data_IF_473551649992
#
_entry.id   IF_473551649992
#
_cell.length_a   1.000
_cell.length_b   1.000
_cell.length_c   1.000
_cell.angle_alpha   90.00
_cell.angle_beta   90.00
_cell.angle_gamma   90.00
#
_symmetry.space_group_name_H-M   'P 1'
#
loop_
_entity.id
_entity.type
_entity.pdbx_description
1 polymer ?
#
# COMPACT_ATOMS: atom_id res chain seq x y z
N UNK A 1 -12.59 22.22 15.57
CA UNK A 1 -12.30 20.37 15.46
C UNK A 1 -10.99 20.17 15.64
N UNK A 2 -9.94 19.84 15.97
CA UNK A 2 -8.57 19.64 15.76
C UNK A 2 -8.65 18.58 14.92
N UNK A 3 -7.67 18.99 13.94
CA UNK A 3 -7.21 18.29 12.56
C UNK A 3 -6.87 17.05 13.01
N UNK A 4 -6.84 15.86 12.48
CA UNK A 4 -6.91 14.40 12.68
C UNK A 4 -5.39 14.01 12.38
N UNK A 5 -4.72 13.73 13.07
CA UNK A 5 -3.16 13.14 12.60
C UNK A 5 -2.65 12.09 11.93
N UNK A 6 -2.00 11.43 11.46
CA UNK A 6 -1.21 10.86 11.37
C UNK A 6 -0.11 10.48 11.36
N UNK A 7 0.13 8.94 11.89
CA UNK A 7 1.66 8.30 11.64
C UNK A 7 1.72 7.28 10.96
N UNK A 8 2.83 7.53 9.81
CA UNK A 8 3.28 6.72 8.88
C UNK A 8 4.62 5.58 9.04
N UNK A 9 3.95 3.87 9.43
CA UNK A 9 5.56 3.51 9.45
C UNK A 9 5.58 2.55 8.44
N UNK A 10 7.27 2.07 8.25
CA UNK A 10 7.53 1.49 6.80
C UNK A 10 6.86 2.43 5.78
N UNK A 11 6.95 3.68 5.71
CA UNK A 11 5.98 4.62 4.81
C UNK A 11 6.22 4.88 3.69
N UNK A 12 7.38 4.39 2.86
CA UNK A 12 7.65 3.83 1.52
C UNK A 12 8.09 5.13 0.88
N UNK A 13 6.79 5.29 -0.29
CA UNK A 13 6.75 6.81 -0.89
C UNK A 13 5.72 7.48 -0.78
N UNK A 14 4.87 7.15 0.69
CA UNK A 14 4.52 8.34 1.34
C UNK A 14 2.91 8.26 0.77
N UNK A 15 2.48 6.74 0.08
CA UNK A 15 1.17 7.03 -0.27
C UNK A 15 -0.29 7.06 0.67
N UNK A 16 -0.10 6.72 2.37
CA UNK A 16 -0.73 6.51 3.16
C UNK A 16 -0.63 8.39 3.52
N UNK A 17 0.40 9.08 3.50
CA UNK A 17 0.40 10.27 3.40
C UNK A 17 -0.73 11.40 2.64
N UNK A 18 -0.66 10.99 1.63
CA UNK A 18 -0.85 11.19 0.20
C UNK A 18 -2.43 11.26 0.55
N UNK A 19 -2.91 10.43 0.56
CA UNK A 19 -4.43 9.87 0.85
C UNK A 19 -4.76 10.62 2.00
N UNK A 20 -4.09 10.62 3.16
CA UNK A 20 -4.39 11.16 4.47
C UNK A 20 -4.43 13.15 4.04
N UNK A 21 -3.86 13.27 3.77
CA UNK A 21 -4.05 15.29 2.76
C UNK A 21 -5.26 15.35 2.57
N UNK A 22 -5.54 14.36 1.01
CA UNK A 22 -6.80 14.30 0.25
C UNK A 22 -8.05 14.01 1.27
N UNK A 23 -7.81 14.09 2.63
CA UNK A 23 -8.73 13.60 2.96
C UNK A 23 -9.05 14.45 4.57
N UNK A 24 -7.99 15.47 4.54
CA UNK A 24 -8.12 16.29 5.56
C UNK A 24 -7.48 15.93 6.45
N UNK A 25 -6.39 14.65 7.12
CA UNK A 25 -5.78 14.24 7.48
C UNK A 25 -4.41 14.95 7.83
N UNK A 26 -3.89 15.19 8.99
CA UNK A 26 -2.57 15.97 8.88
C UNK A 26 -0.96 15.12 9.18
N UNK A 27 -0.82 14.62 7.54
CA UNK A 27 0.62 13.38 8.14
C UNK A 27 1.79 14.06 8.97
N UNK A 28 1.96 13.95 10.34
CA UNK A 28 2.78 14.50 11.35
C UNK A 28 4.46 13.87 11.08
N UNK A 29 4.44 12.49 10.90
CA UNK A 29 5.33 11.60 11.06
C UNK A 29 5.48 10.30 10.48
N UNK A 30 7.01 10.19 9.83
CA UNK A 30 7.14 9.21 8.80
C UNK A 30 8.50 8.25 9.35
N UNK A 31 8.57 6.89 9.21
CA UNK A 31 9.16 6.13 9.43
C UNK A 31 9.36 5.19 8.25
N UNK A 32 11.06 5.40 7.84
CA UNK A 32 11.50 5.12 6.58
C UNK A 32 12.88 4.52 6.76
N UNK A 33 13.65 3.55 6.10
CA UNK A 33 14.95 3.80 5.92
C UNK A 33 15.61 3.86 4.57
N UNK A 34 14.74 3.79 3.68
CA UNK A 34 15.30 3.54 2.23
C UNK A 34 15.51 5.04 1.73
N UNK A 35 16.79 5.30 1.70
CA UNK A 35 17.10 6.69 0.95
C UNK A 35 16.26 7.84 -0.11
N UNK A 36 15.75 6.86 -1.11
CA UNK A 36 15.38 7.00 -2.32
C UNK A 36 13.57 7.65 -1.87
N UNK A 37 12.80 6.72 -1.31
CA UNK A 37 11.59 6.92 -0.73
C UNK A 37 11.71 7.97 0.05
N UNK A 38 12.98 8.20 1.44
CA UNK A 38 12.70 9.14 2.13
C UNK A 38 13.03 10.83 1.45
N UNK A 39 13.43 10.88 0.57
CA UNK A 39 13.94 11.93 -0.53
C UNK A 39 12.90 12.49 -0.96
N UNK A 40 11.62 11.40 -1.74
CA UNK A 40 10.40 11.48 -2.29
C UNK A 40 9.79 12.15 -1.26
N UNK A 41 9.13 11.76 -0.18
CA UNK A 41 8.39 12.19 0.61
C UNK A 41 8.86 13.18 1.65
N UNK A 42 10.10 13.64 1.32
CA UNK A 42 10.67 15.23 2.03
C UNK A 42 10.28 15.89 0.91
N UNK A 43 10.10 15.75 -0.09
CA UNK A 43 9.63 16.60 -1.10
C UNK A 43 8.20 17.04 -0.96
N UNK A 44 7.44 16.15 -1.03
CA UNK A 44 6.17 16.00 -1.02
C UNK A 44 5.43 16.61 0.09
N UNK A 45 6.34 16.42 1.46
CA UNK A 45 5.47 16.21 2.75
C UNK A 45 6.88 17.35 3.47
N UNK A 46 6.89 18.34 3.38
CA UNK A 46 8.30 19.31 3.82
C UNK A 46 7.90 19.35 5.02
N UNK A 47 6.61 19.59 5.61
CA UNK A 47 6.58 19.42 7.26
C UNK A 47 6.50 18.06 8.23
N UNK A 48 6.03 16.75 6.98
CA UNK A 48 6.50 15.90 8.12
C UNK A 48 7.38 15.73 8.60
N UNK A 49 8.01 15.02 9.75
CA UNK A 49 8.69 14.56 10.32
C UNK A 49 9.27 13.15 10.18
N UNK A 50 10.38 13.03 9.47
CA UNK A 50 11.14 11.61 9.09
C UNK A 50 11.96 10.77 10.41
N UNK A 51 11.53 10.24 10.76
CA UNK A 51 11.85 9.31 12.34
C UNK A 51 13.00 8.22 12.15
N UNK A 52 13.46 7.70 11.10
CA UNK A 52 14.28 6.51 10.57
C UNK A 52 13.81 5.20 11.05
N UNK A 53 14.55 5.16 11.82
CA UNK A 53 14.18 3.40 11.75
C UNK A 53 13.72 3.05 12.47
N UNK A 54 12.50 1.96 12.37
CA UNK A 54 11.32 1.51 13.49
C UNK A 54 11.84 0.49 14.55
N UNK A 55 13.01 0.23 14.62
CA UNK A 55 13.45 -0.34 15.42
C UNK A 55 14.32 0.31 16.52
N UNK A 56 14.45 1.74 16.54
CA UNK A 56 15.08 2.75 17.18
C UNK A 56 13.80 3.61 17.84
N UNK A 57 12.83 3.60 17.53
CA UNK A 57 11.45 4.33 17.77
C UNK A 57 11.25 3.94 19.20
N UNK A 58 10.97 5.17 20.18
CA UNK A 58 10.20 4.65 21.41
C UNK A 58 8.67 5.50 21.13
N UNK A 59 7.59 4.59 21.10
CA UNK A 59 6.70 5.14 20.91
C UNK A 59 6.11 6.20 22.17
N UNK A 60 6.61 6.53 23.35
CA UNK A 60 6.17 7.04 24.21
C UNK A 60 6.69 8.63 23.67
N UNK A 61 7.91 8.53 23.21
CA UNK A 61 8.58 9.84 22.49
C UNK A 61 8.07 10.63 21.59
N UNK A 62 7.63 10.02 20.91
CA UNK A 62 6.93 10.58 19.16
C UNK A 62 5.86 11.22 19.53
N UNK A 63 5.90 12.09 18.28
CA UNK A 63 4.26 13.06 18.53
C UNK A 63 2.98 12.18 18.63
N UNK A 64 2.00 12.10 19.18
CA UNK A 64 1.15 10.99 19.53
C UNK A 64 -0.01 11.46 18.05
N UNK A 65 -0.69 10.69 17.82
CA UNK A 65 -1.00 10.80 16.60
C UNK A 65 -2.85 9.79 16.39
N UNK A 66 -3.70 10.38 16.30
CA UNK A 66 -4.99 9.71 15.60
C UNK A 66 -4.58 8.07 15.18
N UNK A 67 -4.28 7.94 14.58
CA UNK A 67 -3.99 7.21 13.21
C UNK A 67 -2.47 6.91 13.43
N UNK A 68 -2.21 5.69 13.26
CA UNK A 68 -1.19 4.88 12.70
C UNK A 68 -1.13 3.91 11.44
N UNK A 69 -0.73 4.25 10.50
CA UNK A 69 -0.68 3.07 9.39
C UNK A 69 0.78 2.41 8.98
N UNK A 70 0.95 1.13 9.02
CA UNK A 70 2.03 0.63 8.11
C UNK A 70 1.98 -0.64 7.52
N UNK A 71 3.12 -0.76 6.73
CA UNK A 71 2.87 -2.12 5.51
C UNK A 71 4.52 -2.79 5.95
N UNK A 72 3.93 -3.45 7.31
CA UNK A 72 5.52 -4.12 7.66
C UNK A 72 5.73 -5.12 6.37
N UNK A 73 7.08 -5.07 5.93
CA UNK A 73 7.82 -6.28 5.14
C UNK A 73 6.84 -7.81 5.33
N UNK A 74 6.81 -8.14 4.38
CA UNK A 74 5.67 -9.73 4.56
C UNK A 74 7.18 -11.03 4.57
N UNK A 75 8.26 -10.95 4.97
CA UNK A 75 9.37 -11.48 5.10
C UNK A 75 9.56 -12.50 6.27
N UNK A 76 9.04 -12.09 7.73
CA UNK A 76 9.28 -12.74 9.08
C UNK A 76 8.06 -12.76 9.14
N UNK A 77 7.36 -13.25 8.85
CA UNK A 77 6.08 -13.42 9.82
C UNK A 77 5.71 -14.68 10.34
N UNK A 78 6.74 -15.62 9.63
CA UNK A 78 6.81 -16.88 9.84
C UNK A 78 7.90 -17.80 11.26
N UNK A 79 8.48 -16.42 11.66
CA UNK A 79 9.15 -16.89 12.88
C UNK A 79 8.17 -16.66 13.99
N UNK A 80 6.92 -16.69 14.30
CA UNK A 80 6.61 -16.29 15.36
C UNK A 80 6.11 -17.78 16.25
N UNK A 81 6.15 -18.66 15.29
CA UNK A 81 6.15 -20.24 16.24
C UNK A 81 6.81 -20.62 17.24
N UNK A 82 7.70 -19.83 17.86
CA UNK A 82 9.17 -20.67 18.50
C UNK A 82 9.32 -19.47 19.96
N UNK A 83 8.23 -19.79 21.10
CA UNK A 83 7.99 -18.72 21.96
C UNK A 83 8.72 -19.29 22.73
N UNK A 84 10.34 -19.32 22.55
CA UNK A 84 11.19 -19.20 23.94
C UNK A 84 11.93 -18.04 23.68
N UNK A 85 11.67 -17.25 24.27
CA UNK A 85 11.96 -16.10 25.26
C UNK A 85 11.93 -14.26 24.28
N UNK A 86 11.52 -13.47 24.71
CA UNK A 86 12.01 -12.06 24.35
C UNK A 86 13.27 -12.00 24.24
N UNK A 87 13.93 -12.52 24.31
CA UNK A 87 15.67 -12.26 24.20
C UNK A 87 16.29 -12.98 23.06
N UNK A 88 15.21 -13.62 21.77
CA UNK A 88 15.94 -14.12 20.51
C UNK A 88 15.95 -12.90 19.60
N UNK A 89 17.22 -12.29 18.72
CA UNK A 89 17.61 -11.81 18.09
C UNK A 89 16.49 -11.74 16.61
N UNK A 90 15.84 -10.34 16.33
CA UNK A 90 14.95 -10.31 15.11
C UNK A 90 13.70 -10.74 15.84
N UNK A 91 13.12 -9.43 16.61
CA UNK A 91 11.51 -9.55 16.69
C UNK A 91 11.28 -9.30 15.06
N UNK A 92 10.38 -9.98 14.41
CA UNK A 92 9.90 -9.13 13.09
C UNK A 92 9.25 -7.77 12.82
N UNK A 93 9.45 -7.19 11.96
CA UNK A 93 9.39 -5.96 11.96
C UNK A 93 7.59 -5.20 12.34
N UNK A 94 7.07 -6.49 11.95
CA UNK A 94 5.92 -6.24 12.43
C UNK A 94 5.64 -5.83 13.76
N UNK A 95 6.26 -6.62 14.68
CA UNK A 95 6.17 -6.69 16.22
C UNK A 95 6.92 -4.85 16.46
N UNK A 96 7.64 -4.85 15.89
CA UNK A 96 7.84 -3.16 16.04
C UNK A 96 6.77 -1.91 15.85
N UNK A 97 5.91 -2.24 15.02
CA UNK A 97 4.84 -1.32 15.28
C UNK A 97 4.37 -1.49 15.53
N UNK A 98 3.91 -2.95 16.46
CA UNK A 98 2.91 -3.11 17.67
C UNK A 98 3.36 -2.55 18.98
N UNK A 99 4.67 -2.78 18.99
CA UNK A 99 5.34 -2.15 20.32
C UNK A 99 5.15 -0.63 20.17
N UNK A 100 5.60 -0.36 19.65
CA UNK A 100 5.10 1.54 18.97
C UNK A 100 3.49 1.81 19.48
N UNK A 101 3.24 1.41 19.24
CA UNK A 101 1.32 1.71 18.97
C UNK A 101 1.45 1.33 20.86
N UNK A 102 1.71 0.22 21.25
CA UNK A 102 1.41 0.01 22.82
C UNK A 102 1.82 1.03 23.54
N UNK A 103 3.49 1.15 23.13
CA UNK A 103 4.02 2.19 23.34
C UNK A 103 3.53 3.36 23.58
N UNK A 104 3.02 4.19 22.50
CA UNK A 104 2.32 5.45 22.17
C UNK A 104 0.54 5.24 22.97
N UNK A 105 -0.01 4.06 23.09
CA UNK A 105 -1.12 4.18 24.21
C UNK A 105 -0.98 4.17 25.59
N UNK A 106 0.12 3.61 26.08
CA UNK A 106 0.19 3.63 27.38
C UNK A 106 1.12 5.28 28.05
N UNK A 107 1.36 5.74 27.22
CA UNK A 107 1.84 6.91 27.49
C UNK A 107 0.59 8.00 27.81
N UNK A 108 -0.13 7.57 26.61
CA UNK A 108 -1.31 8.67 26.63
C UNK A 108 -2.50 7.91 26.90
N UNK A 109 -2.77 7.26 27.86
CA UNK A 109 -3.65 6.34 29.00
C UNK A 109 -4.73 6.00 27.66
N UNK A 110 -4.12 5.33 26.75
CA UNK A 110 -5.38 4.75 26.05
C UNK A 110 -5.61 5.40 24.90
N UNK A 111 -4.95 6.90 25.07
CA UNK A 111 -5.65 7.82 23.63
C UNK A 111 -5.78 7.98 22.24
N UNK A 112 -4.28 7.66 21.90
CA UNK A 112 -3.35 7.30 20.98
C UNK A 112 -2.41 6.31 20.62
N UNK A 113 -2.08 5.39 19.70
CA UNK A 113 -3.80 6.11 18.62
C UNK A 113 -4.97 5.77 18.92
N UNK A 114 -5.64 6.34 18.46
CA UNK A 114 -7.65 5.40 18.13
C UNK A 114 -7.57 4.46 17.29
N UNK A 115 -7.14 4.60 15.98
CA UNK A 115 -7.41 3.50 15.22
C UNK A 115 -5.83 3.13 14.80
N UNK A 116 -5.19 1.97 14.49
CA UNK A 116 -4.15 1.32 13.31
C UNK A 116 -4.39 0.53 12.53
N UNK A 117 -3.99 1.01 11.36
CA UNK A 117 -3.92 0.42 10.25
C UNK A 117 -3.40 -0.60 9.36
N UNK A 118 -3.24 -1.49 8.93
CA UNK A 118 -2.05 -2.38 9.12
C UNK A 118 -2.37 -3.00 7.28
N UNK A 119 -1.42 -3.30 6.07
CA UNK A 119 -1.32 -3.38 4.70
C UNK A 119 -0.65 -4.55 4.59
N UNK A 120 -0.95 -5.39 4.28
CA UNK A 120 -0.01 -6.53 3.99
C UNK A 120 -0.20 -7.02 2.58
N UNK A 121 0.88 -8.34 2.02
CA UNK A 121 0.29 -8.79 0.65
C UNK A 121 -0.82 -10.27 0.96
N UNK A 122 -1.31 -10.70 -0.02
CA UNK A 122 -2.52 -11.61 0.11
C UNK A 122 -1.75 -12.83 0.62
N UNK A 123 -0.44 -13.22 0.60
CA UNK A 123 0.60 -14.18 1.09
C UNK A 123 -0.21 -14.55 2.61
N UNK A 124 0.03 -13.41 3.26
CA UNK A 124 0.14 -13.31 4.81
C UNK A 124 -1.12 -14.26 5.05
N UNK A 125 -2.24 -14.38 4.63
CA UNK A 125 -3.48 -15.18 4.54
C UNK A 125 -3.03 -17.14 4.44
N UNK A 126 -2.06 -17.22 3.73
CA UNK A 126 -1.14 -18.34 3.43
C UNK A 126 0.02 -18.88 3.79
N UNK A 127 0.64 -18.34 4.36
CA UNK A 127 2.10 -17.91 5.11
C UNK A 127 1.83 -19.33 6.35
N UNK A 128 3.12 -19.91 6.87
CA UNK A 128 3.32 -20.81 7.71
C UNK A 128 2.25 -21.04 8.41
N UNK A 129 1.64 -22.40 7.49
CA UNK A 129 0.30 -23.05 7.60
C UNK A 129 -1.17 -22.18 7.75
N UNK A 130 -0.84 -21.26 7.53
CA UNK A 130 -2.26 -20.05 8.04
C UNK A 130 -1.36 -19.48 9.26
N UNK A 131 -0.70 -19.58 9.89
CA UNK A 131 -0.73 -19.20 11.38
C UNK A 131 -0.50 -17.91 11.44
N UNK A 132 0.06 -17.61 10.28
CA UNK A 132 0.75 -15.93 10.19
C UNK A 132 -0.24 -14.88 10.64
N UNK A 133 -1.31 -14.99 9.86
CA UNK A 133 -2.45 -13.75 9.85
C UNK A 133 -3.09 -14.23 11.79
N UNK A 134 -3.38 -15.43 12.19
CA UNK A 134 -3.60 -15.51 13.26
C UNK A 134 -2.74 -15.05 14.39
N UNK A 135 -1.41 -15.02 13.89
CA UNK A 135 -0.61 -14.39 14.98
C UNK A 135 -0.62 -12.43 14.55
N UNK A 136 -1.16 -12.11 13.60
CA UNK A 136 -1.46 -10.61 13.63
C UNK A 136 -2.50 -10.53 14.16
N UNK A 137 -3.28 -11.23 14.02
CA UNK A 137 -4.61 -10.68 15.03
C UNK A 137 -4.33 -10.96 16.76
N UNK A 138 -4.23 -12.03 17.16
CA UNK A 138 -3.80 -12.37 18.49
C UNK A 138 -2.74 -11.21 19.14
N UNK A 139 -1.54 -10.71 17.88
CA UNK A 139 -1.02 -9.37 18.51
C UNK A 139 -1.31 -7.99 18.37
N UNK A 140 -2.76 -8.04 17.87
CA UNK A 140 -3.29 -6.40 18.24
C UNK A 140 -4.08 -7.04 19.55
N UNK A 141 -5.11 -7.97 19.52
CA UNK A 141 -6.06 -7.87 20.47
C UNK A 141 -5.50 -8.66 21.98
N UNK A 142 -4.55 -8.84 21.87
CA UNK A 142 -3.61 -9.16 23.15
C UNK A 142 -4.19 -10.47 23.71
N UNK A 143 -4.78 -11.77 22.69
CA UNK A 143 -5.50 -13.02 22.63
C UNK A 143 -5.35 -13.16 21.64
N UNK A 144 -5.58 -15.27 22.21
CA UNK A 144 -5.47 -15.85 21.38
C UNK A 144 -6.49 -16.26 20.61
N UNK A 145 -6.47 -15.82 19.11
CA UNK A 145 -7.37 -16.12 17.92
C UNK A 145 -7.41 -17.54 17.37
N UNK A 146 -8.71 -17.73 17.86
CA UNK A 146 -8.93 -19.24 17.31
C UNK A 146 -8.91 -19.19 15.21
N UNK A 147 -8.39 -20.19 15.01
CA UNK A 147 -8.34 -20.74 13.34
C UNK A 147 -9.94 -20.66 12.92
N UNK A 148 -10.43 -20.24 12.03
CA UNK A 148 -11.74 -20.58 11.66
C UNK A 148 -12.17 -21.92 11.27
N UNK A 149 -13.04 -22.40 11.34
CA UNK A 149 -13.39 -24.09 11.49
C UNK A 149 -13.35 -24.41 9.89
N UNK A 150 -12.92 -23.88 8.85
CA UNK A 150 -13.02 -24.13 7.63
C UNK A 150 -11.23 -23.98 7.22
N UNK A 151 -10.62 -23.98 8.36
CA UNK A 151 -8.89 -23.99 8.41
C UNK A 151 -8.45 -22.75 7.59
N UNK A 152 -9.28 -21.76 6.80
CA UNK A 152 -8.49 -21.20 6.09
C UNK A 152 -9.47 -19.57 6.75
N UNK A 153 -8.81 -18.27 5.95
CA UNK A 153 -8.56 -16.77 6.59
C UNK A 153 -9.74 -16.13 4.74
N UNK A 154 -10.80 -16.11 5.76
CA UNK A 154 -11.28 -15.58 4.54
C UNK A 154 -10.97 -13.96 4.13
N UNK A 155 -11.45 -14.09 2.92
CA UNK A 155 -10.78 -12.57 2.46
C UNK A 155 -11.54 -11.18 3.19
N UNK A 156 -12.43 -11.16 3.92
CA UNK A 156 -13.15 -10.03 5.02
C UNK A 156 -13.13 -10.96 5.96
N UNK A 157 -13.41 -10.17 7.29
CA UNK A 157 -13.46 -10.47 8.77
C UNK A 157 -13.34 -9.79 9.93
N UNK A 158 -13.98 -10.01 11.01
CA UNK A 158 -13.61 -9.31 12.14
C UNK A 158 -13.43 -9.97 13.23
N UNK A 159 -13.10 -9.84 14.42
CA UNK A 159 -12.99 -10.05 15.59
C UNK A 159 -13.13 -9.07 16.43
N UNK A 160 -14.53 -9.92 17.25
CA UNK A 160 -15.07 -8.57 18.27
C UNK A 160 -15.01 -9.24 19.52
N UNK A 161 -15.37 -8.24 20.33
CA UNK A 161 -15.59 -8.85 21.74
C UNK A 161 -14.63 -8.29 23.09
N UNK A 162 -13.12 -7.78 22.31
CA UNK A 162 -12.14 -7.23 23.40
C UNK A 162 -12.19 -5.94 22.35
N UNK A 163 -11.20 -5.15 23.49
CA UNK A 163 -10.59 -3.60 22.57
C UNK A 163 -9.37 -4.27 21.84
N UNK A 164 -8.77 -3.82 20.71
CA UNK A 164 -9.06 -3.28 19.68
C UNK A 164 -10.60 -3.89 18.93
N UNK A 165 -11.65 -3.75 18.42
CA UNK A 165 -12.08 -4.02 17.51
C UNK A 165 -11.26 -4.01 15.68
N UNK A 166 -11.00 -5.49 15.36
CA UNK A 166 -10.83 -5.45 14.17
C UNK A 166 -11.80 -5.73 12.76
N UNK A 167 -11.39 -5.30 11.83
CA UNK A 167 -11.76 -5.71 10.72
C UNK A 167 -10.49 -5.49 10.03
N UNK A 168 -10.95 -6.43 8.80
CA UNK A 168 -10.07 -7.13 7.72
C UNK A 168 -10.97 -7.16 6.51
N UNK A 169 -9.77 -6.77 5.06
CA UNK A 169 -10.49 -6.80 4.00
C UNK A 169 -9.39 -7.38 3.18
N UNK A 170 -9.59 -7.93 1.91
CA UNK A 170 -8.50 -8.28 0.85
C UNK A 170 -9.48 -7.55 0.24
N UNK A 171 -8.81 -6.29 -0.64
CA UNK A 171 -8.98 -5.31 -1.96
C UNK A 171 -8.15 -5.86 -2.97
N UNK A 172 -8.48 -5.30 -4.15
CA UNK A 172 -7.97 -5.42 -5.65
C UNK A 172 -7.73 -4.04 -5.92
N UNK A 173 -6.98 -3.61 -6.22
CA UNK A 173 -6.97 -2.33 -6.79
C UNK A 173 -7.68 -2.25 -8.03
N UNK A 174 -7.51 -2.99 -9.32
CA UNK A 174 -8.51 -3.19 -10.14
C UNK A 174 -9.54 -3.11 -10.34
N UNK A 175 -10.33 -2.75 -8.75
CA UNK A 175 -11.65 -2.56 -8.72
C UNK A 175 -11.68 -0.97 -8.24
N UNK A 176 -10.92 -0.31 -8.37
CA UNK A 176 -11.43 1.20 -7.51
C UNK A 176 -11.32 2.60 -7.27
N UNK A 177 -10.47 2.29 -9.38
CA UNK A 177 -10.42 3.43 -10.35
C UNK A 177 -10.83 3.15 -11.62
N UNK A 178 -11.17 4.09 -11.97
CA UNK A 178 -11.21 4.28 -13.62
C UNK A 178 -10.71 5.43 -13.99
N UNK A 179 -9.76 4.56 -15.39
CA UNK A 179 -9.87 3.59 -15.83
C UNK A 179 -9.20 2.73 -15.01
N UNK A 180 -8.87 1.15 -15.43
CA UNK A 180 -8.46 0.33 -14.42
C UNK A 180 -7.10 0.06 -13.95
N UNK A 181 -7.21 0.16 -12.80
CA UNK A 181 -5.50 -0.13 -12.34
C UNK A 181 -5.06 -1.28 -12.36
N UNK A 182 -3.43 -1.39 -11.76
CA UNK A 182 -3.24 -2.96 -12.02
C UNK A 182 -3.72 -3.81 -11.02
N UNK A 183 -3.70 -5.45 -11.58
CA UNK A 183 -4.03 -5.98 -10.57
C UNK A 183 -3.45 -5.88 -8.94
N UNK A 184 -3.90 -5.78 -7.84
CA UNK A 184 -3.03 -5.55 -6.85
C UNK A 184 -3.57 -6.03 -5.76
N UNK A 185 -3.53 -7.42 -5.12
CA UNK A 185 -4.78 -7.60 -4.37
C UNK A 185 -3.52 -7.66 -3.09
N UNK A 186 -4.13 -6.79 -1.90
CA UNK A 186 -3.82 -6.46 -0.44
C UNK A 186 -5.04 -6.45 0.69
N UNK A 187 -4.69 -7.05 1.46
CA UNK A 187 -4.81 -7.36 2.76
C UNK A 187 -4.79 -6.00 3.64
N UNK A 188 -6.14 -5.58 3.83
CA UNK A 188 -6.38 -4.04 4.76
C UNK A 188 -6.73 -4.71 6.09
N UNK A 189 -6.06 -4.31 7.12
CA UNK A 189 -6.93 -4.62 8.34
C UNK A 189 -6.58 -3.55 9.47
N UNK A 190 -8.14 -2.94 9.94
CA UNK A 190 -8.32 -1.49 10.81
C UNK A 190 -8.18 -2.20 12.07
N UNK A 191 -7.33 -1.82 13.42
CA UNK A 191 -8.07 -1.97 14.34
C UNK A 191 -8.36 -0.44 15.17
N UNK A 192 -9.56 -0.51 15.90
CA UNK A 192 -10.41 0.43 16.16
C UNK A 192 -10.21 0.59 17.71
N UNK A 193 -9.03 0.91 18.64
CA UNK A 193 -8.79 0.83 20.19
C UNK A 193 -10.10 1.56 20.84
N UNK A 194 -10.99 2.68 20.10
CA UNK A 194 -11.31 3.61 21.15
C UNK A 194 -13.14 3.09 21.14
N UNK A 195 -13.40 2.36 20.17
CA UNK A 195 -14.80 2.11 19.85
C UNK A 195 -15.01 0.62 18.98
N UNK A 196 -16.14 0.91 17.79
CA UNK A 196 -16.98 -0.36 17.40
C UNK A 196 -16.89 -0.12 15.75
N UNK A 197 -16.09 1.04 14.85
CA UNK A 197 -16.25 1.71 13.78
C UNK A 197 -15.55 0.99 12.90
N UNK A 198 -14.25 -0.19 13.38
CA UNK A 198 -13.51 -0.83 12.28
C UNK A 198 -14.16 -1.23 11.14
N UNK A 199 -15.51 -1.82 11.07
CA UNK A 199 -16.18 -2.09 9.63
C UNK A 199 -16.79 -1.10 9.38
N UNK A 200 -17.29 -0.42 9.91
CA UNK A 200 -18.00 1.23 8.67
C UNK A 200 -17.20 2.09 7.97
N UNK A 201 -15.31 1.74 8.72
CA UNK A 201 -14.20 2.48 7.72
C UNK A 201 -14.18 1.27 6.36
N UNK A 202 -14.34 0.02 6.94
CA UNK A 202 -13.66 -1.47 5.80
C UNK A 202 -14.72 -1.61 4.58
N UNK A 203 -16.18 -1.21 5.22
CA UNK A 203 -17.47 -1.94 4.11
C UNK A 203 -18.66 -0.76 4.33
N UNK A 204 -17.95 0.59 4.21
CA UNK A 204 -18.95 0.91 4.16
C UNK A 204 -19.46 1.10 2.54
N UNK A 205 -20.91 1.39 2.01
CA UNK A 205 -21.29 1.32 0.58
C UNK A 205 -20.35 1.84 0.15
N UNK A 206 -20.05 1.68 -1.15
CA UNK A 206 -19.37 2.52 -2.31
C UNK A 206 -20.04 3.05 -3.42
N UNK A 207 -20.86 3.99 -3.04
CA UNK A 207 -22.09 5.06 -4.27
C UNK A 207 -20.68 5.43 -4.67
N UNK A 208 -20.96 5.26 -6.28
CA UNK A 208 -20.43 6.22 -7.43
C UNK A 208 -20.14 7.19 -7.05
N UNK A 209 -20.65 7.95 -6.50
CA UNK A 209 -20.70 9.84 -6.29
C UNK A 209 -19.71 9.63 -5.26
N UNK A 210 -19.17 8.72 -3.85
CA UNK A 210 -18.60 8.88 -3.00
C UNK A 210 -16.77 8.45 -3.41
N UNK A 211 -16.72 8.15 -4.54
CA UNK A 211 -15.38 8.60 -4.51
C UNK A 211 -15.19 10.22 -4.72
N UNK A 212 -13.85 11.06 -3.84
CA UNK A 212 -13.79 12.15 -4.54
C UNK A 212 -13.83 12.46 -5.74
N UNK A 213 -14.67 12.88 -6.57
CA UNK A 213 -14.39 13.60 -8.20
C UNK A 213 -13.25 13.88 -7.72
N UNK A 214 -12.18 12.91 -8.58
CA UNK A 214 -10.65 13.54 -9.26
C UNK A 214 -10.92 15.05 -10.01
N UNK A 215 -11.17 15.92 -8.87
CA UNK A 215 -11.20 17.46 -9.78
C UNK A 215 -9.96 17.64 -9.29
N UNK A 216 -8.96 17.50 -9.88
CA UNK A 216 -7.68 17.95 -9.73
C UNK A 216 -7.45 16.97 -11.68
N UNK A 217 -7.11 17.87 -12.15
CA UNK A 217 -6.47 17.27 -13.42
C UNK A 217 -4.94 16.27 -13.09
N UNK A 218 -5.46 15.34 -12.41
CA UNK A 218 -4.54 13.73 -12.04
C UNK A 218 -4.97 13.25 -14.07
N UNK A 219 -4.08 13.92 -15.00
CA UNK A 219 -4.05 13.58 -16.18
C UNK A 219 -3.87 11.94 -16.36
N UNK A 220 -4.84 11.18 -15.89
CA UNK A 220 -4.94 10.22 -16.06
C UNK A 220 -5.87 10.05 -17.22
N UNK A 221 -5.40 9.80 -18.71
CA UNK A 221 -6.15 9.77 -19.83
C UNK A 221 -7.04 8.71 -19.87
N UNK A 222 -8.45 9.08 -19.78
CA UNK A 222 -9.76 7.81 -19.87
C UNK A 222 -8.88 6.86 -20.77
N UNK A 223 -8.96 5.98 -20.02
CA UNK A 223 -8.44 4.59 -20.69
C UNK A 223 -7.64 4.48 -21.45
N UNK A 224 -6.47 4.43 -21.93
CA UNK A 224 -5.59 4.77 -23.25
C UNK A 224 -6.21 5.47 -24.30
N UNK A 225 -6.90 6.97 -23.97
CA UNK A 225 -7.60 7.64 -25.00
C UNK A 225 -7.39 8.72 -25.06
N UNK A 226 -5.92 9.51 -24.35
CA UNK A 226 -5.38 10.30 -24.72
C UNK A 226 -4.11 10.88 -24.69
N UNK A 227 -2.81 10.89 -25.74
CA UNK A 227 -2.12 11.60 -26.23
C UNK A 227 -0.63 11.82 -25.12
N UNK A 228 -0.74 10.21 -24.36
CA UNK A 228 0.82 9.47 -24.02
C UNK A 228 1.56 9.44 -25.59
N UNK A 229 2.46 9.86 -25.74
CA UNK A 229 3.37 9.30 -26.82
C UNK A 229 4.36 8.94 -25.96
N UNK A 230 5.12 7.29 -26.30
CA UNK A 230 5.95 6.75 -25.86
C UNK A 230 7.08 6.55 -26.89
N UNK A 231 8.24 6.91 -26.30
CA UNK A 231 10.12 6.99 -27.13
C UNK A 231 10.35 5.86 -27.26
N UNK A 232 10.30 5.04 -28.03
CA UNK A 232 10.88 4.08 -28.70
C UNK A 232 12.51 4.36 -30.00
N UNK A 233 13.56 3.84 -29.54
CA UNK A 233 14.48 4.15 -30.47
C UNK A 233 13.96 5.95 -30.86
N UNK A 234 13.38 6.83 -30.31
CA UNK A 234 13.32 8.24 -31.52
C UNK A 234 11.87 8.03 -31.93
N UNK A 235 11.48 6.66 -31.61
CA UNK A 235 9.87 7.22 -32.57
C UNK A 235 9.34 7.40 -31.60
N UNK A 236 8.34 8.38 -31.10
CA UNK A 236 6.84 8.25 -30.77
C UNK A 236 6.04 7.66 -31.13
N UNK A 237 5.04 6.95 -30.72
CA UNK A 237 3.94 5.86 -30.56
C UNK A 237 2.81 6.51 -29.59
N UNK A 238 1.44 6.66 -30.36
CA UNK A 238 0.38 7.01 -29.80
C UNK A 238 -0.40 5.91 -29.16
N UNK A 239 -0.60 6.52 -28.05
CA UNK A 239 -1.65 5.30 -27.32
C UNK A 239 -3.04 5.04 -27.48
N UNK A 240 -3.01 5.50 -28.72
CA UNK A 240 -4.66 5.30 -29.34
C UNK A 240 -4.88 3.86 -29.50
N UNK A 241 -4.16 2.90 -29.54
CA UNK A 241 -4.50 1.15 -30.38
C UNK A 241 -4.48 0.46 -28.09
N UNK A 242 -5.41 -0.47 -28.85
CA UNK A 242 -5.44 -1.55 -27.73
C UNK A 242 -4.43 -1.94 -27.86
N UNK A 243 -3.62 -2.13 -26.76
CA UNK A 243 -2.34 -2.96 -25.81
C UNK A 243 -2.78 -4.49 -25.22
N UNK A 244 -1.85 -5.49 -25.29
CA UNK A 244 -1.87 -6.15 -24.55
C UNK A 244 -0.77 -6.34 -23.61
N UNK A 245 -1.41 -6.49 -22.26
CA UNK A 245 -0.52 -6.95 -21.16
C UNK A 245 0.09 -8.11 -21.11
N UNK A 246 1.57 -8.34 -21.08
CA UNK A 246 1.84 -9.63 -20.92
C UNK A 246 2.98 -10.10 -19.42
N UNK A 247 2.81 -11.03 -18.80
CA UNK A 247 4.04 -11.22 -17.97
C UNK A 247 4.88 -12.34 -18.29
N UNK A 248 6.19 -11.51 -18.47
CA UNK A 248 7.60 -12.61 -18.92
C UNK A 248 7.53 -13.75 -17.66
N UNK A 249 7.93 -14.74 -18.13
CA UNK A 249 8.08 -16.00 -17.42
C UNK A 249 9.53 -15.42 -17.18
N UNK A 250 10.44 -15.16 -15.87
CA UNK A 250 11.78 -15.50 -15.65
C UNK A 250 12.14 -16.76 -15.73
N UNK A 251 12.64 -17.10 -16.86
CA UNK A 251 13.57 -18.60 -17.03
C UNK A 251 14.82 -17.89 -17.83
N UNK A 252 15.79 -18.06 -16.62
CA UNK A 252 17.03 -16.73 -16.90
C UNK A 252 18.24 -17.69 -17.99
N UNK A 253 17.68 -18.81 -18.59
CA UNK A 253 18.79 -20.12 -19.07
C UNK A 253 18.75 -20.00 -20.17
N UNK A 254 17.90 -19.56 -21.08
CA UNK A 254 17.64 -19.55 -22.85
C UNK A 254 17.32 -18.51 -23.18
N UNK A 255 18.44 -17.62 -23.49
CA UNK A 255 18.36 -16.29 -24.53
C UNK A 255 18.13 -17.04 -26.06
N UNK A 256 17.15 -17.63 -26.57
CA UNK A 256 16.73 -17.95 -28.10
C UNK A 256 15.48 -16.93 -28.16
N UNK A 257 15.79 -16.78 -29.44
CA UNK A 257 14.22 -16.03 -30.14
C UNK A 257 13.14 -16.78 -30.03
N UNK A 258 13.35 -18.23 -30.32
CA UNK A 258 11.70 -19.41 -30.10
C UNK A 258 11.90 -19.11 -28.54
N UNK A 259 12.67 -19.37 -27.03
CA UNK A 259 12.55 -19.08 -26.16
C UNK A 259 11.73 -18.05 -25.41
N UNK A 260 11.96 -16.68 -26.54
CA UNK A 260 11.56 -15.34 -25.74
C UNK A 260 9.91 -15.21 -26.37
N UNK A 261 9.42 -15.62 -27.59
CA UNK A 261 8.29 -15.91 -27.25
C UNK A 261 7.49 -17.17 -26.74
N UNK A 262 8.32 -18.24 -26.52
CA UNK A 262 7.44 -18.90 -25.43
C UNK A 262 7.23 -18.55 -23.52
N UNK A 263 8.17 -17.31 -23.63
CA UNK A 263 8.18 -16.62 -22.40
C UNK A 263 7.00 -15.90 -22.33
N UNK A 264 6.36 -15.29 -23.28
CA UNK A 264 5.20 -14.44 -22.80
C UNK A 264 3.98 -15.13 -22.20
N UNK A 265 3.49 -15.12 -21.00
CA UNK A 265 2.23 -15.70 -20.73
C UNK A 265 0.99 -15.30 -21.52
N UNK A 266 -0.35 -15.83 -21.25
CA UNK A 266 -1.29 -15.37 -21.43
C UNK A 266 -1.44 -13.78 -21.64
N UNK A 267 -2.40 -13.15 -22.79
CA UNK A 267 -2.31 -11.88 -22.45
C UNK A 267 -2.82 -11.35 -20.87
N UNK A 268 -2.98 -10.70 -20.43
CA UNK A 268 -3.93 -10.07 -19.15
C UNK A 268 -4.25 -9.19 -19.13
N UNK A 269 -5.50 -8.83 -18.98
CA UNK A 269 -6.65 -7.65 -19.00
C UNK A 269 -7.06 -8.05 -17.03
N UNK A 270 -6.70 -7.26 -16.59
CA UNK A 270 -5.86 -6.07 -16.15
C UNK A 270 -4.87 -6.33 -16.07
N UNK A 271 -3.90 -4.99 -15.91
CA UNK A 271 -2.19 -5.15 -15.91
C UNK A 271 -1.98 -5.65 -14.75
N UNK A 272 -0.97 -6.57 -14.81
CA UNK A 272 -0.43 -7.50 -13.34
C UNK A 272 0.58 -6.92 -12.57
N UNK A 273 0.14 -7.24 -11.14
CA UNK A 273 0.96 -6.75 -10.13
C UNK A 273 2.39 -6.22 -10.65
N UNK A 274 2.78 -4.98 -10.11
CA UNK A 274 4.12 -4.34 -10.07
C UNK A 274 4.42 -4.85 -9.53
N UNK A 275 6.27 -5.21 -9.53
CA UNK A 275 6.95 -6.18 -8.34
C UNK A 275 8.35 -5.04 -8.27
N UNK A 276 8.87 -5.36 -7.13
CA UNK A 276 10.21 -4.47 -6.49
C UNK A 276 11.16 -5.10 -7.22
N UNK A 277 11.37 -6.31 -7.66
CA UNK A 277 12.02 -6.45 -8.45
C UNK A 277 13.21 -5.85 -10.00
N UNK A 278 13.20 -4.36 -9.50
CA UNK A 278 13.90 -3.37 -10.29
C UNK A 278 13.01 -2.84 -11.61
N UNK A 279 13.42 -4.10 -12.99
CA UNK A 279 12.39 -3.36 -13.66
C UNK A 279 11.52 -4.36 -13.80
N UNK A 280 9.97 -3.66 -14.11
CA UNK A 280 9.18 -4.92 -14.27
C UNK A 280 9.19 -5.94 -15.52
N UNK A 281 8.73 -6.71 -15.00
CA UNK A 281 8.82 -8.23 -16.25
C UNK A 281 7.42 -8.24 -17.40
N UNK A 282 6.91 -6.84 -17.29
CA UNK A 282 5.53 -6.90 -18.11
C UNK A 282 6.33 -6.19 -19.28
N UNK A 283 5.73 -6.59 -20.26
CA UNK A 283 5.71 -5.69 -21.80
C UNK A 283 4.20 -5.60 -22.47
N UNK A 284 4.28 -4.77 -23.29
CA UNK A 284 3.10 -4.07 -24.28
C UNK A 284 3.31 -4.90 -25.17
N UNK A 285 2.20 -5.65 -26.10
CA UNK A 285 2.03 -6.03 -27.76
C UNK A 285 1.38 -5.12 -28.11
N UNK A 286 1.50 -4.79 -29.04
CA UNK A 286 0.81 -3.99 -30.51
C UNK A 286 0.64 -4.82 -32.02
N UNK A 287 -0.67 -5.61 -31.45
CA UNK A 287 -0.87 -6.55 -32.74
C UNK A 287 -0.90 -5.91 -34.57
N UNK A 288 -1.19 -4.26 -33.98
CA UNK A 288 -1.82 -3.95 -35.17
C UNK A 288 -0.49 -2.48 -35.71
N UNK A 289 0.68 -3.43 -35.53
CA UNK A 289 1.85 -2.22 -35.63
C UNK A 289 2.15 -2.85 -36.98
N UNK A 290 2.59 -2.02 -38.29
CA UNK A 290 3.32 -1.87 -39.48
C UNK A 290 4.61 -2.96 -39.35
N UNK A 291 5.51 -2.55 -38.09
CA UNK A 291 6.16 -3.42 -37.88
C UNK A 291 6.36 -4.50 -37.11
N UNK A 292 5.19 -5.10 -36.93
CA UNK A 292 5.23 -6.63 -36.44
C UNK A 292 5.16 -6.91 -34.78
N UNK A 293 4.75 -5.66 -34.67
CA UNK A 293 4.35 -5.17 -32.82
C UNK A 293 6.05 -4.86 -32.30
N UNK A 294 5.59 -3.90 -30.80
CA UNK A 294 6.41 -3.51 -30.22
C UNK A 294 6.45 -4.29 -29.08
N UNK A 295 7.41 -4.80 -28.07
CA UNK A 295 7.36 -5.04 -26.99
C UNK A 295 8.26 -4.74 -25.35
N UNK A 296 8.20 -3.77 -24.90
CA UNK A 296 8.84 -3.09 -23.72
C UNK A 296 8.08 -2.86 -22.65
N UNK A 297 8.95 -2.50 -21.79
CA UNK A 297 8.71 -2.51 -19.89
C UNK A 297 7.93 -1.19 -19.86
N UNK A 298 6.89 -0.92 -19.18
CA UNK A 298 6.48 0.21 -18.82
C UNK A 298 7.47 1.29 -18.03
N UNK A 299 7.18 2.45 -18.07
CA UNK A 299 8.04 3.65 -17.95
C UNK A 299 7.61 3.74 -16.35
N UNK A 300 8.36 4.54 -15.31
CA UNK A 300 7.72 4.82 -14.36
C UNK A 300 7.26 5.68 -13.83
N UNK A 301 6.43 6.48 -15.32
CA UNK A 301 5.28 7.56 -15.25
C UNK A 301 3.74 6.53 -15.42
N UNK A 302 3.98 5.81 -16.23
CA UNK A 302 3.18 4.27 -16.38
C UNK A 302 2.61 3.37 -15.43
N UNK A 303 3.79 3.30 -14.64
CA UNK A 303 3.87 2.48 -13.29
C UNK A 303 3.13 3.40 -11.92
N UNK A 304 3.59 4.80 -12.02
CA UNK A 304 2.59 5.78 -11.05
C UNK A 304 1.40 5.48 -11.40
N UNK A 305 0.58 6.04 -12.73
CA UNK A 305 -0.85 5.48 -13.45
C UNK A 305 -1.47 4.49 -12.93
N UNK A 306 -0.56 3.46 -12.63
CA UNK A 306 -0.86 2.11 -12.68
C UNK A 306 -1.29 1.95 -11.38
N UNK A 307 -0.52 3.05 -10.58
CA UNK A 307 -0.97 2.71 -8.79
C UNK A 307 -1.84 3.94 -8.50
N UNK A 308 -1.90 4.48 -9.47
CA UNK A 308 -3.30 5.62 -8.86
C UNK A 308 -2.68 7.02 -8.67
N UNK A 309 -1.00 6.85 -8.51
CA UNK A 309 -0.20 8.25 -8.20
C UNK A 309 -0.06 9.21 -9.35
N UNK A 310 -0.17 10.54 -8.77
CA UNK A 310 0.00 11.25 -9.65
C UNK A 310 1.62 10.99 -10.18
N UNK A 311 1.18 11.80 -11.79
CA UNK A 311 2.58 11.63 -12.62
C UNK A 311 3.81 12.86 -11.97
N UNK A 312 5.07 11.90 -12.40
CA UNK A 312 6.22 12.59 -11.88
C UNK A 312 6.15 12.53 -10.10
N UNK A 313 5.54 11.84 -9.70
CA UNK A 313 5.77 11.27 -7.93
C UNK A 313 6.85 10.69 -7.33
N UNK A 314 7.22 9.78 -8.29
CA UNK A 314 8.56 9.40 -7.96
C UNK A 314 9.94 10.09 -8.27
N UNK A 315 9.79 11.34 -9.35
CA UNK A 315 10.41 11.73 -10.40
C UNK A 315 11.97 12.41 -9.70
N UNK A 316 11.54 13.21 -9.23
CA UNK A 316 12.31 14.06 -7.86
C UNK A 316 12.35 14.18 -6.12
N UNK A 317 13.65 13.81 -5.83
CA UNK A 317 13.66 13.94 -4.49
C UNK A 317 13.41 15.28 -3.96
N UNK A 318 13.79 15.72 -2.55
CA UNK A 318 14.04 16.84 -1.23
C UNK A 318 14.28 17.90 -2.39
N UNK A 319 16.12 17.65 -2.93
CA UNK A 319 16.70 18.88 -2.95
C UNK A 319 16.68 18.47 -4.73
N UNK A 320 15.62 18.51 -5.36
CA UNK A 320 15.69 18.28 -6.92
C UNK A 320 16.36 17.42 -7.57
N UNK A 321 17.00 16.39 -6.89
CA UNK A 321 17.91 15.13 -7.36
C UNK A 321 16.96 14.25 -7.95
N UNK A 322 17.45 13.94 -9.61
CA UNK A 322 17.06 12.98 -10.31
C UNK A 322 16.90 10.99 -9.36
N UNK A 323 15.63 11.04 -9.07
CA UNK A 323 15.98 9.63 -8.41
C UNK A 323 16.12 8.46 -9.67
N UNK A 324 16.83 7.30 -9.16
CA UNK A 324 17.24 6.82 -10.34
C UNK A 324 16.32 5.72 -10.47
N UNK A 325 15.91 5.35 -11.83
CA UNK A 325 14.70 4.36 -12.33
C UNK A 325 14.65 2.62 -11.87
N UNK A 326 15.76 2.64 -11.28
CA UNK A 326 15.80 1.34 -10.45
C UNK A 326 15.33 1.63 -9.51
N UNK A 327 15.38 2.79 -8.64
CA UNK A 327 14.53 3.24 -7.42
C UNK A 327 13.50 3.46 -7.18
N UNK A 328 13.48 4.07 -8.30
CA UNK A 328 11.32 4.24 -8.68
C UNK A 328 10.66 2.89 -8.94
N UNK A 329 10.78 2.04 -10.25
CA UNK A 329 10.26 0.92 -9.85
C UNK A 329 10.26 0.47 -8.77
N UNK A 330 11.40 0.05 -7.92
CA UNK A 330 11.42 -0.70 -6.80
C UNK A 330 10.52 -0.27 -5.75
N UNK A 331 10.61 1.09 -5.63
CA UNK A 331 9.30 2.01 -4.89
C UNK A 331 8.16 1.52 -5.08
N UNK A 332 7.85 1.52 -6.42
CA UNK A 332 6.57 1.58 -6.92
C UNK A 332 6.38 -0.17 -6.42
N UNK A 333 6.93 -0.99 -7.11
CA UNK A 333 6.45 -2.16 -6.76
C UNK A 333 6.31 -2.57 -5.15
N UNK A 334 6.80 -1.76 -4.35
CA UNK A 334 6.78 -1.96 -2.73
C UNK A 334 5.24 -1.06 -2.32
N UNK A 335 5.23 0.26 -3.16
CA UNK A 335 3.82 1.10 -2.98
C UNK A 335 2.40 0.24 -2.54
N UNK A 336 1.84 1.15 -2.23
CA UNK A 336 0.20 0.57 -1.98
C UNK A 336 -0.45 1.45 -3.46
N UNK A 337 -1.10 0.82 -4.03
CA UNK A 337 -2.40 1.23 -4.89
C UNK A 337 -2.91 2.71 -4.24
N UNK A 338 -2.56 3.96 -4.35
CA UNK A 338 -3.55 5.06 -4.11
C UNK A 338 -5.17 5.23 -3.39
N UNK A 339 -5.75 4.68 -4.13
CA UNK A 339 -7.25 4.26 -4.60
C UNK A 339 -7.97 3.69 -3.05
N UNK A 340 -6.87 2.92 -3.31
CA UNK A 340 -7.29 1.67 -1.93
C UNK A 340 -7.13 2.63 -0.39
N UNK A 341 -5.63 3.43 -0.53
CA UNK A 341 -5.20 4.00 0.51
C UNK A 341 -6.45 5.20 0.91
N UNK A 342 -6.89 5.75 -0.33
CA UNK A 342 -7.69 7.19 -0.18
C UNK A 342 -9.30 6.00 0.26
N UNK A 343 -9.91 5.42 -0.24
CA UNK A 343 -11.16 5.23 0.67
C UNK A 343 -10.92 4.68 2.01
N UNK A 344 -9.54 4.03 2.15
CA UNK A 344 -9.49 3.61 3.90
C UNK A 344 -9.52 4.92 4.30
N UNK A 345 -8.81 5.95 4.25
CA UNK A 345 -8.39 7.40 5.03
C UNK A 345 -9.75 8.02 4.76
N UNK A 346 -10.54 7.93 4.05
CA UNK A 346 -12.06 8.78 3.99
C UNK A 346 -12.63 7.81 4.67
N UNK A 347 -12.67 6.50 5.33
CA UNK A 347 -13.73 5.95 6.40
C UNK A 347 -12.99 6.43 7.52
N UNK A 348 -12.05 6.57 7.85
CA UNK A 348 -11.07 7.13 9.01
C UNK A 348 -11.85 8.45 9.14
N UNK A 349 -11.60 9.35 8.26
CA UNK A 349 -12.21 11.10 8.50
C UNK A 349 -13.17 10.70 9.08
N UNK A 350 -14.62 10.36 7.86
CA UNK A 350 -15.40 9.97 8.86
C UNK A 350 -16.37 9.64 9.71
N UNK A 351 -15.61 8.58 9.98
CA UNK A 351 -15.35 7.39 11.35
C UNK A 351 -15.22 8.44 12.42
N UNK A 352 -14.07 9.09 12.68
CA UNK A 352 -13.18 9.73 13.63
C UNK A 352 -14.18 11.36 13.99
N UNK A 353 -14.25 12.13 12.78
CA UNK A 353 -15.33 13.12 12.72
C UNK A 353 -16.16 12.93 13.45
N UNK A 354 -17.22 12.05 13.30
CA UNK A 354 -18.89 11.56 13.43
C UNK A 354 -18.67 11.35 15.15
N UNK A 355 -17.66 10.37 15.70
CA UNK A 355 -17.57 10.08 17.22
C UNK A 355 -17.31 11.20 17.95
N UNK A 356 -16.58 12.54 17.52
CA UNK A 356 -16.06 13.37 18.20
C UNK A 356 -17.80 13.92 18.94
N UNK A 357 -18.58 14.26 18.30
CA UNK A 357 -20.23 14.71 18.87
C UNK A 357 -20.66 13.74 19.83
N UNK A 358 -20.61 12.74 19.88
CA UNK A 358 -21.01 11.77 21.08
C UNK A 358 -20.49 11.68 22.03
N UNK A 359 -19.22 11.49 22.29
CA UNK A 359 -17.78 11.73 23.40
C UNK A 359 -17.23 12.34 23.55
N UNK A 360 -17.72 13.76 24.57
CA UNK A 360 -17.70 14.58 25.03
C UNK A 360 -15.38 15.02 25.09
N UNK A 361 -14.79 14.89 23.94
CA UNK A 361 -13.36 15.17 23.90
C UNK A 361 -13.08 16.61 23.79
#
# INVERSE_FOLDING_TARGET
>A
MTALRLGSLFDGIGVFPLAAVRCGIEPVWASEIEKAPISITKRHFPDMEHLGDVTKLDGREIPPVHIITFGSPCQNLSQIGNRKGLAGEKSSLFFQAIRIIREMREATNGLFPAIAVWENVMGAFSSNDRMDFRAVLSAFTDADVSMPASGRWAGAGMVRGRTPDLCWRLMDAQHWASPRLARRQRIFLVADFGGRRSHEILFKPRTMQSLPAFGGDCGLPAACGDRGSFIEAGRRIPITRPFQCFRMRASAKERTETAFRNSFGLPTDPFPTLLAGGISPFAFWYEDDPAGGCVRFPTETECERLMGLPEGWTRYGANDEKILSSHRYRALGNAIALPCAEYIMAGLAEALTKGGANDGI
#
